data_IF_097059771550
#
_entry.id   IF_097059771550
#
_cell.length_a   1.000
_cell.length_b   1.000
_cell.length_c   1.000
_cell.angle_alpha   90.00
_cell.angle_beta   90.00
_cell.angle_gamma   90.00
#
_symmetry.space_group_name_H-M   'P 1'
#
loop_
_entity.id
_entity.type
_entity.pdbx_description
1 polymer ?
#
# COMPACT_ATOMS: atom_id res chain seq x y z
N UNK A 1 -26.97 43.54 68.94
CA UNK A 1 -25.88 42.58 69.07
C UNK A 1 -26.18 42.06 67.86
N UNK A 2 -24.62 41.58 66.96
CA UNK A 2 -24.23 41.56 65.61
C UNK A 2 -24.97 40.53 65.22
N UNK A 3 -25.85 40.48 63.44
CA UNK A 3 -25.87 39.19 62.99
C UNK A 3 -25.08 38.35 62.74
N UNK A 4 -24.94 37.25 62.67
CA UNK A 4 -23.65 36.33 62.65
C UNK A 4 -23.59 35.78 60.58
N UNK A 5 -22.42 36.58 60.16
CA UNK A 5 -22.33 35.70 59.31
C UNK A 5 -21.99 34.79 58.48
N UNK A 6 -23.06 33.96 58.49
CA UNK A 6 -23.46 32.11 57.58
C UNK A 6 -23.77 32.41 56.07
N UNK A 7 -23.16 33.29 55.19
CA UNK A 7 -24.18 33.78 53.98
C UNK A 7 -22.49 33.52 52.86
N UNK A 8 -21.16 32.32 53.45
CA UNK A 8 -20.28 32.33 52.41
C UNK A 8 -19.69 30.71 52.36
N UNK A 9 -21.34 29.88 51.96
CA UNK A 9 -20.80 28.45 51.50
C UNK A 9 -21.95 28.00 50.94
N UNK A 10 -22.28 28.78 49.42
CA UNK A 10 -23.09 27.63 48.60
C UNK A 10 -23.02 27.97 46.98
N UNK A 11 -22.14 28.79 47.22
CA UNK A 11 -21.59 28.69 45.40
C UNK A 11 -20.36 28.33 44.91
N UNK A 12 -20.17 26.94 45.52
CA UNK A 12 -18.51 26.14 44.91
C UNK A 12 -19.15 24.93 45.50
N UNK A 13 -20.42 24.73 44.42
CA UNK A 13 -20.44 23.31 44.22
C UNK A 13 -21.40 23.06 43.27
N UNK A 14 -21.16 24.01 42.16
CA UNK A 14 -21.62 24.06 40.91
C UNK A 14 -20.46 24.15 40.16
N UNK A 15 -19.54 23.21 39.81
CA UNK A 15 -18.24 23.14 39.23
C UNK A 15 -17.55 21.49 38.55
N UNK A 16 -18.83 20.71 39.17
CA UNK A 16 -18.26 19.24 38.77
C UNK A 16 -19.56 18.31 38.09
N UNK A 17 -20.91 18.59 37.59
CA UNK A 17 -21.02 17.64 37.30
C UNK A 17 -22.06 18.05 36.12
N UNK A 18 -21.92 18.59 34.64
CA UNK A 18 -22.03 18.80 33.51
C UNK A 18 -21.01 18.69 32.55
N UNK A 19 -19.88 17.83 32.35
CA UNK A 19 -19.07 17.86 31.36
C UNK A 19 -19.04 16.12 30.98
N UNK A 20 -20.21 15.90 30.90
CA UNK A 20 -20.68 14.54 30.34
C UNK A 20 -21.41 15.13 29.39
N UNK A 21 -20.96 15.12 28.12
CA UNK A 21 -21.44 15.06 26.54
C UNK A 21 -20.55 16.01 25.70
N UNK A 22 -19.53 15.65 25.06
CA UNK A 22 -19.49 15.16 24.15
C UNK A 22 -18.36 14.19 23.63
N UNK A 23 -17.93 12.93 23.84
CA UNK A 23 -17.12 12.19 23.04
C UNK A 23 -17.33 12.03 21.83
N UNK A 24 -17.31 12.97 20.86
CA UNK A 24 -17.23 13.21 19.65
C UNK A 24 -16.16 11.86 19.35
N UNK A 25 -16.98 10.73 19.00
CA UNK A 25 -16.32 9.39 18.13
C UNK A 25 -16.34 9.57 16.66
N UNK A 26 -15.39 10.63 15.94
CA UNK A 26 -15.33 10.36 14.68
C UNK A 26 -14.97 9.05 14.58
N UNK A 27 -15.71 8.81 13.39
CA UNK A 27 -14.89 7.29 12.94
C UNK A 27 -14.24 7.81 12.15
N UNK A 28 -12.69 7.56 12.62
CA UNK A 28 -11.26 7.89 11.70
C UNK A 28 -11.30 6.73 10.68
N UNK A 29 -12.45 7.11 9.83
CA UNK A 29 -12.17 7.15 8.39
C UNK A 29 -11.18 8.17 7.83
N UNK A 30 -9.89 7.11 8.22
CA UNK A 30 -8.98 7.80 7.61
C UNK A 30 -8.89 7.41 6.24
N UNK A 31 -9.66 8.06 5.06
CA UNK A 31 -9.54 8.36 3.76
C UNK A 31 -8.04 9.05 3.30
N UNK A 32 -7.29 8.28 3.18
CA UNK A 32 -5.83 8.35 2.51
C UNK A 32 -6.22 9.31 1.71
N UNK A 33 -5.80 10.84 1.59
CA UNK A 33 -6.20 11.78 0.92
C UNK A 33 -5.40 11.88 -0.44
N UNK A 34 -6.37 10.66 -1.78
CA UNK A 34 -5.74 10.57 -2.77
C UNK A 34 -5.26 11.14 -3.12
N UNK A 35 -3.20 11.31 -2.66
CA UNK A 35 -1.74 11.57 -3.31
C UNK A 35 -1.92 10.82 -4.89
N UNK A 36 -2.54 11.92 -5.82
CA UNK A 36 -2.56 11.17 -6.92
C UNK A 36 -0.97 11.76 -7.95
N UNK A 37 -0.91 10.18 -7.81
CA UNK A 37 0.37 10.06 -9.26
C UNK A 37 0.06 10.14 -10.64
N UNK A 38 0.39 11.28 -10.83
CA UNK A 38 -0.59 11.40 -12.45
C UNK A 38 0.75 11.30 -13.49
N UNK A 39 1.99 10.72 -13.02
CA UNK A 39 2.55 10.20 -14.17
C UNK A 39 3.60 9.30 -13.29
N UNK A 40 4.40 8.59 -13.94
CA UNK A 40 5.23 7.88 -13.63
C UNK A 40 6.72 8.30 -12.96
N UNK A 41 7.36 7.56 -12.01
CA UNK A 41 8.39 8.63 -10.79
C UNK A 41 9.54 7.22 -11.21
N UNK A 42 10.28 7.68 -10.55
CA UNK A 42 11.61 6.50 -10.12
C UNK A 42 12.01 6.76 -8.68
N UNK A 43 11.87 5.75 -7.68
CA UNK A 43 12.67 6.60 -6.30
C UNK A 43 13.67 5.28 -6.03
N UNK A 44 14.17 5.51 -5.04
CA UNK A 44 15.75 4.55 -4.08
C UNK A 44 14.30 3.93 -3.26
N UNK A 45 14.77 2.38 -3.44
CA UNK A 45 14.79 1.57 -2.20
C UNK A 45 15.57 1.49 -1.20
N UNK A 46 15.58 1.97 -0.21
CA UNK A 46 16.33 1.09 0.85
C UNK A 46 15.77 -0.38 1.88
N UNK A 47 16.50 -1.48 1.31
CA UNK A 47 16.70 -2.45 1.58
C UNK A 47 16.93 -3.34 2.85
N UNK A 48 16.03 -3.60 4.12
CA UNK A 48 17.04 -4.30 5.31
C UNK A 48 16.88 -6.00 5.51
N UNK A 49 17.58 -6.71 4.81
CA UNK A 49 17.26 -8.12 5.06
C UNK A 49 16.73 -8.45 6.32
N UNK A 50 15.72 -9.56 6.37
CA UNK A 50 15.01 -10.18 7.66
C UNK A 50 14.94 -11.67 7.54
N UNK A 51 14.92 -11.80 8.78
CA UNK A 51 14.94 -13.81 8.62
C UNK A 51 13.33 -13.64 9.80
N UNK A 52 12.93 -14.59 9.37
CA UNK A 52 11.60 -14.98 9.15
C UNK A 52 11.50 -15.72 10.71
N UNK A 53 12.41 -16.58 11.26
CA UNK A 53 12.43 -16.83 13.05
C UNK A 53 12.98 -15.93 13.66
N UNK A 54 12.58 -14.41 14.16
CA UNK A 54 13.62 -13.70 14.71
C UNK A 54 14.67 -13.87 16.40
N UNK A 55 13.86 -14.78 16.44
CA UNK A 55 14.56 -15.65 18.08
C UNK A 55 15.31 -16.65 17.45
N UNK A 56 15.02 -17.46 16.42
CA UNK A 56 16.15 -18.20 16.05
C UNK A 56 16.60 -17.85 14.45
N UNK A 57 17.62 -16.93 14.06
CA UNK A 57 17.39 -16.98 12.52
C UNK A 57 18.09 -17.75 12.14
N UNK A 58 18.91 -18.63 12.65
CA UNK A 58 19.38 -20.17 12.03
C UNK A 58 18.44 -21.03 10.83
N UNK A 59 16.89 -21.12 11.74
CA UNK A 59 16.16 -21.76 11.27
C UNK A 59 15.45 -21.15 10.10
N UNK A 60 16.12 -22.32 9.19
CA UNK A 60 15.45 -21.62 7.55
C UNK A 60 14.30 -22.27 7.30
N UNK A 61 14.28 -24.12 7.67
CA UNK A 61 12.93 -24.99 7.58
C UNK A 61 11.20 -24.73 8.28
N UNK A 62 10.92 -25.05 8.00
CA UNK A 62 9.18 -24.59 7.78
C UNK A 62 8.32 -25.38 7.86
N UNK A 63 8.95 -26.49 8.39
CA UNK A 63 7.73 -27.57 7.79
C UNK A 63 8.40 -27.99 6.46
N UNK A 64 7.41 -28.27 4.94
CA UNK A 64 8.47 -28.00 3.62
C UNK A 64 8.79 -27.11 2.90
N UNK A 65 8.39 -25.97 3.75
CA UNK A 65 9.25 -25.11 3.05
C UNK A 65 10.05 -24.28 3.60
N UNK A 66 11.34 -23.99 2.62
CA UNK A 66 12.68 -23.42 3.00
C UNK A 66 12.77 -21.60 2.85
N UNK A 67 12.99 -21.30 4.07
CA UNK A 67 12.57 -19.43 3.96
C UNK A 67 14.33 -19.12 2.91
N UNK A 68 13.83 -19.04 2.21
CA UNK A 68 15.00 -18.29 1.21
C UNK A 68 15.42 -16.82 1.16
N UNK A 69 14.93 -15.81 2.31
CA UNK A 69 15.35 -14.59 2.32
C UNK A 69 13.73 -14.04 2.33
N UNK A 70 14.30 -12.30 2.89
CA UNK A 70 13.04 -11.56 3.14
C UNK A 70 13.65 -10.25 3.10
N UNK A 71 13.23 -9.18 3.13
CA UNK A 71 13.38 -7.97 2.90
C UNK A 71 12.44 -6.88 3.36
N UNK A 72 12.47 -6.19 4.07
CA UNK A 72 11.83 -4.60 4.86
C UNK A 72 12.21 -4.03 3.70
N UNK A 73 11.58 -3.42 3.22
CA UNK A 73 11.26 -2.14 1.84
C UNK A 73 10.83 -0.78 2.42
N UNK A 74 12.04 0.36 2.20
CA UNK A 74 11.41 1.62 2.66
C UNK A 74 11.68 2.70 1.34
N UNK A 75 10.47 3.40 0.74
CA UNK A 75 10.71 4.49 -0.35
C UNK A 75 10.94 5.32 0.50
N UNK A 76 10.69 6.83 -0.14
CA UNK A 76 10.74 8.18 -0.10
C UNK A 76 9.57 8.55 -1.11
N UNK A 77 8.67 8.13 -0.76
CA UNK A 77 7.52 7.98 -1.93
C UNK A 77 6.46 7.72 -1.16
N UNK A 78 5.17 8.70 -1.02
CA UNK A 78 3.92 8.30 0.01
C UNK A 78 3.11 7.19 -1.42
N UNK A 79 3.47 6.85 -2.56
CA UNK A 79 2.92 5.98 -3.28
C UNK A 79 3.77 4.40 -3.78
N UNK A 80 4.69 4.02 -2.56
CA UNK A 80 5.00 2.76 -1.96
C UNK A 80 4.58 2.25 -1.40
N UNK A 81 3.90 0.82 -1.50
CA UNK A 81 3.42 0.00 -0.59
C UNK A 81 2.02 -0.37 -0.70
N UNK A 82 1.34 -1.02 -0.15
CA UNK A 82 0.19 -1.90 -0.45
C UNK A 82 -0.07 -2.33 -2.01
N UNK A 83 1.18 -3.84 -1.89
CA UNK A 83 1.08 -4.51 -3.25
C UNK A 83 0.49 -5.35 -3.01
N UNK A 84 -0.78 -5.80 -3.67
CA UNK A 84 -1.35 -6.90 -3.79
C UNK A 84 -1.20 -8.54 -4.34
N UNK A 85 -0.59 -7.69 -5.61
CA UNK A 85 -0.07 -8.87 -6.76
C UNK A 85 1.01 -8.55 -7.31
N UNK A 86 2.06 -9.60 -8.14
CA UNK A 86 3.12 -9.44 -8.92
C UNK A 86 2.78 -10.17 -9.19
N UNK A 87 4.05 -10.22 -10.77
CA UNK A 87 4.70 -10.87 -11.67
C UNK A 87 6.04 -11.19 -11.89
N UNK A 88 6.95 -11.67 -11.91
CA UNK A 88 8.81 -11.90 -12.30
C UNK A 88 8.44 -12.18 -13.77
N UNK A 89 9.74 -12.27 -14.15
CA UNK A 89 10.37 -12.35 -15.94
C UNK A 89 10.80 -13.94 -15.38
N UNK A 90 10.80 -15.32 -15.97
CA UNK A 90 11.43 -16.04 -15.96
C UNK A 90 13.05 -16.27 -15.89
N UNK A 91 13.52 -15.06 -15.20
CA UNK A 91 14.41 -14.81 -14.80
C UNK A 91 15.07 -14.56 -13.54
N UNK A 92 13.39 -14.42 -12.83
CA UNK A 92 13.77 -14.18 -11.78
C UNK A 92 14.64 -12.64 -11.29
N UNK A 93 14.42 -11.97 -12.27
CA UNK A 93 15.14 -10.52 -11.96
C UNK A 93 14.34 -9.33 -12.20
N UNK A 94 13.34 -9.70 -13.25
CA UNK A 94 12.44 -8.34 -13.34
C UNK A 94 11.10 -8.47 -12.39
N UNK A 95 10.88 -7.60 -11.95
CA UNK A 95 9.22 -7.72 -11.08
C UNK A 95 8.32 -6.31 -12.01
N UNK A 96 6.91 -6.92 -12.14
CA UNK A 96 6.09 -6.08 -11.93
C UNK A 96 5.09 -6.21 -10.67
N UNK A 97 4.36 -5.06 -9.94
CA UNK A 97 3.22 -5.35 -8.88
C UNK A 97 2.56 -4.10 -9.07
N UNK A 98 1.05 -4.49 -8.54
CA UNK A 98 -0.03 -3.60 -7.87
C UNK A 98 -0.71 -3.34 -6.95
N UNK A 99 -0.75 -2.39 -6.54
CA UNK A 99 -1.31 -2.07 -5.48
C UNK A 99 -2.51 -1.20 -5.41
N UNK A 100 -3.10 -2.29 -4.21
CA UNK A 100 -4.83 -1.49 -3.72
C UNK A 100 -4.89 0.09 -3.68
N UNK A 101 -3.49 0.98 -3.58
CA UNK A 101 -3.87 2.12 -4.02
C UNK A 101 -3.92 2.89 -5.35
N UNK A 102 -4.15 1.69 -6.10
CA UNK A 102 -4.44 2.29 -7.13
C UNK A 102 -2.95 2.95 -8.08
N UNK A 103 -1.78 2.25 -7.94
CA UNK A 103 -0.67 2.08 -8.47
C UNK A 103 0.22 0.87 -9.07
N UNK A 104 0.78 0.95 -9.73
CA UNK A 104 2.27 0.17 -10.37
C UNK A 104 3.42 0.42 -10.08
N UNK A 105 4.38 -0.40 -9.41
CA UNK A 105 5.53 -0.59 -9.60
C UNK A 105 6.19 -1.59 -10.55
N UNK A 106 7.45 -1.25 -10.73
CA UNK A 106 8.09 -1.91 -11.76
C UNK A 106 9.73 -1.99 -11.14
N UNK A 107 10.59 -3.13 -10.61
CA UNK A 107 12.24 -3.25 -10.05
C UNK A 107 12.92 -4.01 -10.95
N UNK A 108 13.89 -4.06 -10.59
CA UNK A 108 15.07 -4.88 -10.77
C UNK A 108 15.33 -5.54 -9.10
N UNK A 109 14.98 -7.01 -9.33
CA UNK A 109 15.45 -7.71 -8.03
C UNK A 109 17.16 -7.85 -7.93
N UNK A 110 17.60 -7.31 -7.00
CA UNK A 110 18.64 -7.49 -6.67
C UNK A 110 19.68 -8.76 -5.95
N UNK A 111 20.37 -9.20 -6.47
CA UNK A 111 20.68 -10.65 -5.26
C UNK A 111 22.41 -10.50 -5.13
N UNK A 112 22.61 -11.29 -4.01
CA UNK A 112 23.94 -11.25 -3.70
C UNK A 112 24.22 -12.99 -3.53
N UNK A 113 24.60 -13.55 -4.95
CA UNK A 113 24.62 -15.32 -4.96
C UNK A 113 22.86 -15.84 -5.83
N UNK A 114 22.49 -16.11 -4.61
CA UNK A 114 21.11 -16.80 -4.24
C UNK A 114 20.25 -16.23 -3.49
N UNK A 115 20.84 -15.14 -3.09
CA UNK A 115 20.00 -14.61 -1.60
C UNK A 115 19.83 -13.19 -2.23
N UNK A 116 18.01 -12.91 -1.65
CA UNK A 116 17.71 -11.40 -2.70
C UNK A 116 18.74 -10.46 -1.42
N UNK A 117 18.68 -9.42 -2.08
CA UNK A 117 19.41 -7.86 -1.46
C UNK A 117 18.62 -6.92 -1.69
N UNK A 118 18.06 -6.47 -2.41
CA UNK A 118 17.66 -6.09 -2.92
C UNK A 118 16.43 -5.43 -3.78
N UNK A 119 16.11 -4.00 -4.20
CA UNK A 119 15.72 -3.27 -5.23
C UNK A 119 16.01 -2.14 -6.22
N UNK A 120 16.33 -2.45 -7.34
CA UNK A 120 17.01 -1.42 -8.21
C UNK A 120 15.74 -0.67 -9.61
N UNK A 121 16.33 0.03 -9.93
CA UNK A 121 15.66 0.49 -11.13
C UNK A 121 13.94 0.89 -10.69
N UNK A 122 13.57 1.53 -9.69
CA UNK A 122 12.34 1.42 -9.30
C UNK A 122 11.27 2.32 -9.74
N UNK A 123 10.35 1.75 -10.37
CA UNK A 123 9.55 3.42 -11.50
C UNK A 123 7.79 2.56 -10.60
N UNK A 124 7.28 3.33 -10.17
CA UNK A 124 5.75 3.62 -9.91
C UNK A 124 4.95 4.57 -10.84
N UNK A 125 3.83 4.11 -11.25
CA UNK A 125 3.08 4.97 -12.24
C UNK A 125 1.65 4.60 -11.98
N UNK A 126 0.86 5.69 -12.06
CA UNK A 126 -0.77 5.00 -11.64
C UNK A 126 -1.39 4.19 -12.84
N UNK A 127 -2.43 3.20 -12.30
CA UNK A 127 -3.09 2.58 -13.02
C UNK A 127 -4.42 3.54 -13.45
N UNK A 128 -4.41 3.34 -14.44
CA UNK A 128 -5.68 4.68 -15.10
C UNK A 128 -7.34 3.69 -15.02
N UNK A 129 -8.20 4.72 -14.97
CA UNK A 129 -10.00 4.30 -15.53
C UNK A 129 -9.47 4.10 -17.35
N UNK A 130 -10.62 3.46 -17.16
CA UNK A 130 -11.57 3.78 -18.84
C UNK A 130 -11.35 5.40 -19.33
N UNK A 131 -10.88 6.37 -18.76
CA UNK A 131 -11.26 7.57 -19.34
C UNK A 131 -9.70 8.26 -19.52
N UNK A 132 -8.53 7.19 -18.69
CA UNK A 132 -6.95 7.42 -19.23
C UNK A 132 -6.60 8.34 -17.90
N UNK A 133 -7.42 8.56 -16.93
CA UNK A 133 -6.87 8.92 -15.86
C UNK A 133 -6.43 8.59 -14.74
N UNK A 134 -5.79 8.36 -13.52
CA UNK A 134 -5.40 7.45 -13.01
C UNK A 134 -6.74 7.09 -11.70
N UNK A 135 -6.64 6.18 -11.40
CA UNK A 135 -7.39 5.93 -10.15
C UNK A 135 -7.72 6.24 -9.00
N UNK A 136 -8.12 7.45 -8.71
CA UNK A 136 -8.07 7.95 -7.83
C UNK A 136 -9.10 7.79 -6.02
N UNK A 137 -9.92 7.34 -7.19
CA UNK A 137 -11.69 6.85 -6.20
C UNK A 137 -11.16 5.71 -5.17
N UNK A 138 -11.45 5.29 -4.62
CA UNK A 138 -11.30 4.10 -3.52
C UNK A 138 -11.84 2.85 -3.76
N UNK A 139 -13.04 3.23 -4.17
CA UNK A 139 -14.42 2.60 -4.63
C UNK A 139 -13.50 1.63 -5.88
N UNK A 140 -12.90 2.62 -6.79
CA UNK A 140 -12.40 2.07 -8.35
C UNK A 140 -11.10 1.21 -8.28
N UNK A 141 -10.13 1.82 -6.97
CA UNK A 141 -8.70 2.05 -7.30
C UNK A 141 -8.38 0.24 -6.68
N UNK A 142 -8.96 -0.53 -5.89
CA UNK A 142 -8.68 -1.25 -4.86
C UNK A 142 -8.60 -2.83 -5.74
N UNK A 143 -7.13 -2.67 -6.39
CA UNK A 143 -6.62 -3.92 -6.91
C UNK A 143 -5.72 -5.22 -6.25
N UNK A 144 -6.50 -5.89 -6.32
CA UNK A 144 -6.41 -7.12 -5.27
C UNK A 144 -5.33 -8.79 -6.23
N UNK A 145 -5.78 -8.59 -7.74
CA UNK A 145 -5.12 -9.69 -8.51
C UNK A 145 -4.68 -9.05 -9.59
N UNK A 146 -3.31 -10.22 -10.27
CA UNK A 146 -2.81 -9.75 -11.55
C UNK A 146 -2.67 -11.13 -12.20
N UNK A 147 -2.82 -11.10 -13.22
CA UNK A 147 -1.97 -12.37 -14.17
C UNK A 147 -1.73 -11.77 -15.33
N UNK A 148 -0.60 -12.22 -15.96
CA UNK A 148 -0.07 -11.91 -17.22
C UNK A 148 -0.71 -12.62 -18.71
N UNK A 149 -1.64 -12.49 -19.33
CA UNK A 149 -2.25 -12.62 -20.18
C UNK A 149 -0.86 -13.23 -21.64
N UNK A 150 -0.07 -11.99 -21.78
CA UNK A 150 1.08 -12.68 -22.53
C UNK A 150 2.49 -11.53 -22.28
N UNK A 151 3.35 -11.43 -23.09
CA UNK A 151 4.56 -10.74 -22.92
C UNK A 151 5.21 -10.97 -21.47
N UNK A 152 6.10 -10.18 -21.02
CA UNK A 152 6.70 -9.94 -19.19
C UNK A 152 6.46 -8.73 -18.60
N UNK A 153 7.39 -8.49 -17.69
CA UNK A 153 7.44 -7.96 -16.53
C UNK A 153 7.61 -6.17 -17.69
N UNK A 154 7.87 -6.47 -18.49
CA UNK A 154 8.75 -5.19 -19.41
C UNK A 154 7.45 -4.76 -19.96
N UNK A 155 6.90 -5.36 -20.51
CA UNK A 155 5.65 -5.46 -21.47
C UNK A 155 4.39 -6.20 -21.65
N UNK A 156 3.17 -6.14 -22.49
CA UNK A 156 2.39 -7.01 -22.28
C UNK A 156 0.98 -6.44 -22.10
N UNK A 157 -0.38 -7.82 -21.67
CA UNK A 157 -1.36 -7.71 -21.45
C UNK A 157 -1.77 -8.44 -19.91
N UNK A 158 -2.35 -7.67 -19.03
CA UNK A 158 -2.63 -8.36 -17.87
C UNK A 158 -4.03 -8.35 -17.17
N UNK A 159 -4.63 -9.48 -17.04
CA UNK A 159 -5.69 -8.81 -16.26
C UNK A 159 -5.82 -8.72 -14.81
N UNK A 160 -6.35 -7.56 -14.18
CA UNK A 160 -6.37 -7.22 -12.68
C UNK A 160 -7.66 -7.33 -12.18
N UNK A 161 -7.98 -7.70 -11.16
CA UNK A 161 -9.27 -7.63 -10.28
C UNK A 161 -9.21 -6.77 -9.23
N UNK A 162 -10.72 -6.25 -8.84
CA UNK A 162 -10.59 -5.44 -7.87
C UNK A 162 -11.73 -5.31 -7.17
N UNK A 163 -11.69 -5.63 -5.75
CA UNK A 163 -12.86 -6.20 -4.55
C UNK A 163 -13.54 -4.70 -4.45
N UNK A 164 -13.76 -3.52 -4.30
CA UNK A 164 -14.88 -2.62 -4.02
C UNK A 164 -15.42 -2.42 -4.96
N UNK A 165 -15.14 -2.23 -6.65
CA UNK A 165 -16.00 -2.44 -7.70
C UNK A 165 -15.40 -3.64 -8.31
N UNK A 166 -16.17 -4.30 -7.84
CA UNK A 166 -15.84 -5.96 -8.61
C UNK A 166 -15.97 -5.73 -9.92
N UNK A 167 -14.44 -6.35 -10.55
CA UNK A 167 -14.50 -6.53 -11.85
C UNK A 167 -13.12 -7.13 -11.88
N UNK A 168 -12.79 -7.78 -13.33
CA UNK A 168 -11.49 -7.89 -13.80
C UNK A 168 -11.34 -7.17 -15.24
N UNK A 169 -10.26 -6.48 -15.25
CA UNK A 169 -9.89 -5.23 -16.33
C UNK A 169 -8.90 -5.99 -16.70
N UNK A 170 -9.00 -6.16 -18.22
CA UNK A 170 -7.84 -6.03 -19.69
C UNK A 170 -6.81 -4.89 -18.99
N UNK A 171 -5.64 -4.93 -19.13
CA UNK A 171 -4.73 -4.01 -19.21
C UNK A 171 -3.36 -4.22 -20.10
N UNK A 172 -3.44 -3.58 -21.36
CA UNK A 172 -1.99 -3.13 -22.32
C UNK A 172 -1.25 -2.36 -21.32
N UNK A 173 -0.10 -2.74 -21.09
CA UNK A 173 1.13 -2.10 -20.55
C UNK A 173 2.54 -2.48 -21.13
N UNK A 174 3.45 -1.60 -20.76
CA UNK A 174 4.88 -1.05 -21.56
C UNK A 174 5.38 -0.99 -21.21
N UNK A 175 7.49 -0.63 -21.37
CA UNK A 175 8.32 0.06 -20.18
C UNK A 175 8.04 0.74 -19.40
N UNK A 176 7.06 1.85 -19.76
CA UNK A 176 6.66 3.43 -19.51
C UNK A 176 5.44 3.30 -18.52
N UNK A 177 4.58 2.34 -18.69
CA UNK A 177 3.43 2.76 -18.28
C UNK A 177 1.82 1.73 -18.68
N UNK A 178 0.69 1.49 -17.78
CA UNK A 178 -0.21 0.95 -17.87
C UNK A 178 -1.15 1.60 -18.72
N UNK A 179 -1.85 1.15 -20.07
CA UNK A 179 -2.37 1.69 -20.55
C UNK A 179 -3.95 1.96 -19.23
N UNK A 180 -4.94 2.55 -20.34
CA UNK A 180 -6.51 2.22 -20.13
C UNK A 180 -6.94 0.76 -19.92
N UNK A 181 -7.79 0.24 -19.40
CA UNK A 181 -7.97 -0.74 -19.53
C UNK A 181 -8.94 -0.60 -21.20
N UNK A 182 -8.59 -2.03 -21.95
CA UNK A 182 -9.29 -2.56 -23.54
C UNK A 182 -10.61 -3.84 -23.20
N UNK A 183 -11.08 -3.72 -22.15
CA UNK A 183 -11.99 -4.94 -21.50
C UNK A 183 -12.25 -4.95 -20.43
N UNK A 184 -13.21 -5.86 -20.07
CA UNK A 184 -13.46 -6.20 -18.44
C UNK A 184 -14.32 -7.94 -19.08
#
# INVERSE_FOLDING_TARGET
>A
MRPSSRRASRYLAAALAAAAASLIIVPALADKPPTALDRPISTTITAIPIDFDRDNPDRKEFGKLIFRGGLNLFAKSSYFGGYSAMALDPSGTNLIAISDAGSWLRATLDYDGRNLKGLSNVTLGPLLGTDGKPLLDDTERDSEGMALIDGDPSKGTAYISFERHHRIDRYPFSGERFGPPTGS
#
